data_IF_775423243799
#
_entry.id   IF_775423243799
#
_cell.length_a   1.000
_cell.length_b   1.000
_cell.length_c   1.000
_cell.angle_alpha   90.00
_cell.angle_beta   90.00
_cell.angle_gamma   90.00
#
_symmetry.space_group_name_H-M   'P 1'
#
loop_
_entity.id
_entity.type
_entity.pdbx_description
1 polymer ?
#
# COMPACT_ATOMS: atom_id res chain seq x y z
N UNK A 1 -2.85 3.95 -4.20
CA UNK A 1 -4.22 3.58 -4.96
C UNK A 1 -5.29 2.26 -4.48
N UNK A 2 -4.85 1.38 -4.64
CA UNK A 2 -5.50 -0.30 -4.43
C UNK A 2 -5.64 -0.29 -3.26
N UNK A 3 -4.35 -0.27 -2.48
CA UNK A 3 -4.53 -0.73 -1.24
C UNK A 3 -5.33 0.78 0.17
N UNK A 4 -5.29 1.36 -0.61
CA UNK A 4 -6.00 2.54 -0.12
C UNK A 4 -7.21 2.50 -0.19
N UNK A 5 -7.42 1.52 -1.43
CA UNK A 5 -9.91 1.77 -2.05
C UNK A 5 -9.45 0.25 -1.03
N UNK A 6 -8.68 -0.23 -0.58
CA UNK A 6 -8.83 -1.85 -0.21
C UNK A 6 -9.69 -0.94 1.86
N UNK A 7 -8.47 -0.39 2.10
CA UNK A 7 -8.84 0.25 3.28
C UNK A 7 -9.74 0.99 3.53
N UNK A 8 -10.42 2.03 2.54
CA UNK A 8 -11.15 2.90 2.72
C UNK A 8 -12.96 1.84 2.78
N UNK A 9 -13.00 0.59 2.11
CA UNK A 9 -13.93 -0.15 2.43
C UNK A 9 -14.18 -0.56 3.37
N UNK A 10 -13.63 -0.47 4.41
CA UNK A 10 -13.77 -1.24 6.28
C UNK A 10 -14.80 -0.36 6.71
N UNK A 11 -15.65 -0.98 7.35
CA UNK A 11 -16.62 -0.39 8.18
C UNK A 11 -16.43 0.34 9.66
N UNK A 12 -16.90 1.51 9.61
CA UNK A 12 -16.61 1.85 11.15
C UNK A 12 -17.51 1.85 11.81
N UNK A 13 -17.54 1.89 13.06
CA UNK A 13 -18.61 1.83 13.83
C UNK A 13 -19.53 2.86 14.28
N UNK A 14 -19.47 4.26 13.74
CA UNK A 14 -19.85 5.41 13.23
C UNK A 14 -20.79 5.30 12.84
N UNK A 15 -22.12 5.37 12.73
CA UNK A 15 -22.74 5.44 11.24
C UNK A 15 -22.57 7.61 10.39
N UNK A 16 -22.43 8.40 11.19
CA UNK A 16 -22.31 9.61 11.07
C UNK A 16 -20.83 10.25 10.66
N UNK A 17 -19.99 9.70 10.79
CA UNK A 17 -18.62 9.88 10.52
C UNK A 17 -18.15 9.99 9.21
N UNK A 18 -17.64 11.11 8.81
CA UNK A 18 -17.72 11.53 7.51
C UNK A 18 -16.28 10.82 7.21
N UNK A 19 -16.94 10.46 5.84
CA UNK A 19 -15.98 9.12 4.56
C UNK A 19 -15.70 9.87 3.41
N UNK A 20 -14.48 9.80 3.68
CA UNK A 20 -13.51 9.31 2.21
C UNK A 20 -12.94 8.10 1.59
N UNK A 21 -14.66 7.90 1.09
CA UNK A 21 -14.78 6.51 0.08
C UNK A 21 -14.21 6.65 -1.16
N UNK A 22 -12.44 5.86 -1.52
CA UNK A 22 -12.06 5.84 -2.88
C UNK A 22 -12.70 4.28 -3.03
N UNK A 23 -14.00 5.14 -4.66
CA UNK A 23 -14.51 4.07 -5.56
C UNK A 23 -13.47 3.63 -6.63
N UNK A 24 -13.10 2.88 -6.74
CA UNK A 24 -12.51 2.44 -7.74
C UNK A 24 -13.30 2.26 -9.08
N UNK A 25 -13.08 2.82 -9.98
CA UNK A 25 -14.23 2.56 -11.21
C UNK A 25 -13.83 1.24 -12.29
N UNK A 26 -14.59 0.62 -12.54
CA UNK A 26 -14.55 -0.64 -13.27
C UNK A 26 -14.22 -1.90 -12.84
N UNK A 27 -15.04 -2.98 -13.55
CA UNK A 27 -14.91 -4.43 -13.34
C UNK A 27 -13.94 -5.05 -13.11
N UNK A 28 -13.60 -6.00 -12.17
CA UNK A 28 -12.66 -6.93 -12.11
C UNK A 28 -11.78 -7.65 -13.60
N UNK A 29 -10.72 -7.35 -14.51
CA UNK A 29 -10.68 -7.38 -15.88
C UNK A 29 -10.15 -9.19 -16.17
N UNK A 30 -10.93 -10.06 -16.57
CA UNK A 30 -10.75 -11.05 -16.94
C UNK A 30 -9.51 -11.99 -16.38
N UNK A 31 -9.05 -12.87 -15.45
CA UNK A 31 -7.45 -13.12 -15.58
C UNK A 31 -6.79 -13.81 -16.81
N UNK A 32 -7.82 -14.26 -18.37
CA UNK A 32 -7.49 -14.31 -19.33
C UNK A 32 -7.33 -13.02 -20.13
N UNK A 33 -7.41 -11.98 -19.80
CA UNK A 33 -7.11 -10.74 -20.40
C UNK A 33 -6.37 -9.55 -19.92
N UNK A 34 -5.03 -9.68 -19.29
CA UNK A 34 -4.19 -9.19 -19.33
C UNK A 34 -4.34 -7.63 -19.95
N UNK A 35 -4.30 -6.73 -19.21
CA UNK A 35 -4.31 -5.46 -19.92
C UNK A 35 -2.66 -5.46 -20.10
N UNK A 36 -2.14 -4.87 -20.94
CA UNK A 36 0.23 -4.45 -21.19
C UNK A 36 0.03 -3.43 -20.05
N UNK A 37 1.62 -3.58 -19.83
CA UNK A 37 2.12 -2.34 -18.89
C UNK A 37 1.46 -2.87 -17.47
N UNK A 38 1.15 -1.59 -16.86
CA UNK A 38 0.78 -1.87 -15.44
C UNK A 38 -1.02 -2.59 -15.46
N UNK A 39 -0.86 -3.60 -14.66
CA UNK A 39 -2.48 -4.38 -14.81
C UNK A 39 -3.23 -3.74 -14.14
N UNK A 40 -2.82 -2.59 -13.16
CA UNK A 40 -3.99 -1.83 -12.19
C UNK A 40 -4.41 -0.72 -13.15
N UNK A 41 -3.70 -0.29 -13.99
CA UNK A 41 -3.97 0.72 -15.01
C UNK A 41 -5.65 1.21 -15.52
N UNK A 42 -6.53 0.21 -15.66
CA UNK A 42 -7.62 0.18 -16.24
C UNK A 42 -8.48 0.52 -15.38
N UNK A 43 -8.14 0.66 -14.22
CA UNK A 43 -9.03 0.78 -12.92
C UNK A 43 -8.41 1.45 -11.66
N UNK A 44 -6.87 2.90 -12.10
CA UNK A 44 -6.44 3.00 -10.96
C UNK A 44 -6.77 4.56 -11.22
N UNK A 45 -7.03 5.60 -10.64
CA UNK A 45 -7.27 6.87 -10.88
C UNK A 45 -6.62 7.91 -11.38
N UNK A 46 -5.34 7.88 -10.74
CA UNK A 46 -3.88 8.22 -10.80
C UNK A 46 -3.04 7.98 -12.48
N UNK A 47 -3.69 6.70 -13.40
CA UNK A 47 -3.23 6.27 -14.10
C UNK A 47 -2.57 7.35 -15.22
N UNK A 48 -1.21 7.79 -15.60
CA UNK A 48 -0.88 8.05 -16.30
C UNK A 48 -0.68 7.12 -17.99
N UNK A 49 -0.15 7.85 -19.24
CA UNK A 49 0.11 7.56 -20.14
C UNK A 49 1.08 6.38 -20.49
N UNK A 50 1.79 6.44 -19.59
CA UNK A 50 3.36 5.64 -19.08
C UNK A 50 2.64 3.98 -18.68
N UNK A 51 1.62 4.17 -17.70
CA UNK A 51 1.00 2.87 -17.03
C UNK A 51 0.36 1.75 -18.14
N UNK A 52 -0.11 2.12 -19.37
CA UNK A 52 -0.73 1.17 -20.14
C UNK A 52 0.39 0.69 -20.69
N UNK A 53 1.80 0.88 -21.35
CA UNK A 53 2.55 0.53 -21.85
C UNK A 53 3.45 0.07 -21.58
N UNK A 54 4.30 0.60 -20.13
CA UNK A 54 5.56 -0.14 -19.38
C UNK A 54 4.90 -0.94 -18.32
N UNK A 55 5.47 -1.66 -17.71
CA UNK A 55 5.74 -2.21 -16.33
C UNK A 55 6.31 -1.92 -15.33
N UNK A 56 5.63 -0.97 -14.24
CA UNK A 56 6.78 -0.32 -13.28
C UNK A 56 7.36 -1.37 -12.53
N UNK A 57 8.74 -0.79 -12.24
CA UNK A 57 9.35 -1.26 -11.44
C UNK A 57 9.10 -1.76 -10.17
N UNK A 58 9.16 -2.90 -9.35
CA UNK A 58 9.30 -3.11 -7.79
C UNK A 58 10.16 -2.36 -7.27
N UNK A 59 9.77 -1.76 -6.27
CA UNK A 59 10.37 -1.05 -5.24
C UNK A 59 9.28 -0.70 -4.01
N UNK A 60 10.14 -1.58 -3.13
CA UNK A 60 9.66 -1.39 -1.53
C UNK A 60 8.22 -1.99 -1.45
N UNK A 61 8.47 -3.29 -2.11
CA UNK A 61 7.07 -3.64 -2.16
C UNK A 61 6.15 -3.63 -2.77
N UNK A 62 6.01 -2.35 -3.51
CA UNK A 62 5.38 -1.73 -4.01
C UNK A 62 5.61 -1.14 -5.88
N UNK A 63 4.85 -1.74 -6.96
CA UNK A 63 5.21 -1.75 -8.96
C UNK A 63 4.20 -0.72 -9.13
N UNK A 64 4.43 0.44 -8.91
CA UNK A 64 3.70 1.65 -9.07
C UNK A 64 4.51 2.87 -10.16
N UNK A 65 4.28 3.46 -11.20
CA UNK A 65 5.20 4.40 -11.72
C UNK A 65 5.23 5.50 -11.14
N UNK A 66 3.90 6.00 -9.75
CA UNK A 66 3.69 7.01 -9.12
C UNK A 66 4.40 6.58 -7.75
N UNK A 67 4.60 5.64 -7.14
CA UNK A 67 5.50 5.47 -6.32
C UNK A 67 6.61 6.56 -6.12
N UNK A 68 6.77 7.49 -5.21
CA UNK A 68 8.12 7.99 -4.48
C UNK A 68 8.85 6.78 -3.79
N UNK A 69 10.01 6.85 -4.21
CA UNK A 69 11.26 6.09 -3.53
C UNK A 69 10.97 6.75 -1.82
N UNK A 70 10.53 5.42 -1.11
CA UNK A 70 10.28 5.62 0.35
C UNK A 70 11.86 6.23 0.58
N UNK A 71 12.12 7.71 1.07
CA UNK A 71 13.33 7.35 2.23
C UNK A 71 12.72 6.67 3.11
N UNK A 72 14.00 5.89 3.39
CA UNK A 72 14.30 5.03 3.99
C UNK A 72 14.29 5.23 5.56
N UNK A 73 13.61 5.38 6.16
CA UNK A 73 13.65 6.50 7.68
C UNK A 73 14.08 4.99 8.16
N UNK A 74 15.63 4.67 8.53
CA UNK A 74 16.39 3.56 9.31
C UNK A 74 16.13 3.85 10.89
N UNK A 75 14.73 3.06 10.88
CA UNK A 75 14.45 3.69 12.42
C UNK A 75 15.25 1.91 13.26
N UNK A 76 15.81 2.83 14.54
CA UNK A 76 17.20 1.55 15.39
C UNK A 76 16.11 0.79 15.63
N UNK A 77 16.32 -0.74 14.79
CA UNK A 77 15.57 -2.24 15.53
C UNK A 77 16.31 -1.78 17.13
N UNK A 78 14.97 -2.22 18.36
CA UNK A 78 15.18 -1.86 19.48
C UNK A 78 15.11 -3.52 19.69
N UNK A 79 16.74 -3.15 19.80
CA UNK A 79 16.53 -5.28 20.55
C UNK A 79 16.42 -4.29 22.17
N UNK A 80 15.32 -5.16 22.47
CA UNK A 80 14.56 -5.23 24.06
C UNK A 80 15.83 -5.87 25.28
N UNK A 81 17.42 -5.36 25.50
CA UNK A 81 18.07 -6.01 25.86
C UNK A 81 17.27 -6.22 27.60
N UNK A 82 17.01 -7.49 27.76
CA UNK A 82 16.56 -7.99 29.24
C UNK A 82 17.42 -7.60 30.43
N UNK A 83 17.58 -6.55 30.88
CA UNK A 83 18.49 -6.13 32.36
C UNK A 83 18.13 -7.34 32.94
N UNK A 84 19.68 -8.02 33.17
CA UNK A 84 20.05 -8.73 34.12
C UNK A 84 19.97 -8.20 35.93
N UNK A 85 18.39 -8.89 36.31
CA UNK A 85 17.93 -8.83 37.59
C UNK A 85 19.30 -9.11 38.68
N UNK A 86 20.34 -9.41 38.81
CA UNK A 86 21.35 -9.14 39.78
C UNK A 86 21.96 -8.45 40.67
N UNK A 87 21.29 -7.92 41.65
CA UNK A 87 21.92 -7.11 42.53
C UNK A 87 20.98 -7.33 44.12
N UNK A 88 21.93 -7.77 44.89
CA UNK A 88 22.24 -7.19 46.59
C UNK A 88 21.04 -8.06 46.90
N UNK A 89 21.07 -9.58 48.02
CA UNK A 89 20.27 -9.57 49.10
C UNK A 89 21.47 -10.07 50.11
N UNK A 90 21.74 -9.09 51.08
CA UNK A 90 22.30 -9.40 51.78
C UNK A 90 21.67 -10.37 53.03
#
# INVERSE_FOLDING_TARGET
PYTQALLSAVPRPDPDAPRARIVLGGDVPSPADVPPGCRFHPRCPVAIARCATDDPPLRDGVACHLAEPRLAVTAPRQTLAMADKSEDRV
#
